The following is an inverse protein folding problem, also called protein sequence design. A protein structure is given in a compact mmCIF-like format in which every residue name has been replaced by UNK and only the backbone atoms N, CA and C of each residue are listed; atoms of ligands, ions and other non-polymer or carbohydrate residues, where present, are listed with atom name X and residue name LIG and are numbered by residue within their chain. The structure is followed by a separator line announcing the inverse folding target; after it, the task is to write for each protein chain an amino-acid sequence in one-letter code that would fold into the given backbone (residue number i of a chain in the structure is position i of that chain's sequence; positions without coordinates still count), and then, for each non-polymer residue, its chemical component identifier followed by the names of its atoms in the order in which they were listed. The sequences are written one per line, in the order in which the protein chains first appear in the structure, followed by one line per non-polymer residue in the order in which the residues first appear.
data_IF_328408649982
#
_entry.id   IF_328408649982
#
_cell.length_a   1.000
_cell.length_b   1.000
_cell.length_c   1.000
_cell.angle_alpha   90.00
_cell.angle_beta   90.00
_cell.angle_gamma   90.00
#
_symmetry.space_group_name_H-M   'P 1'
#
loop_
_entity.id
_entity.type
_entity.pdbx_description
1 polymer ?
#
# COMPACT_ATOMS: atom_id res chain seq x y z
N UNK A 1 -3.47 21.46 -20.90
CA UNK A 1 -4.42 20.69 -20.06
C UNK A 1 -5.34 20.29 -20.76
N UNK A 2 -6.34 20.85 -21.17
CA UNK A 2 -7.33 20.45 -22.15
C UNK A 2 -7.24 18.91 -23.46
N UNK A 3 -6.16 18.94 -23.41
CA UNK A 3 -5.64 17.93 -24.67
C UNK A 3 -5.96 16.41 -23.34
N UNK A 4 -4.70 16.41 -22.61
CA UNK A 4 -4.65 15.31 -21.49
C UNK A 4 -6.16 14.90 -20.84
N UNK A 5 -7.17 15.95 -20.82
CA UNK A 5 -8.12 15.62 -20.07
C UNK A 5 -9.24 15.08 -21.48
N UNK A 6 -9.26 14.94 -22.59
CA UNK A 6 -9.84 14.44 -23.48
C UNK A 6 -9.25 13.38 -23.65
N UNK A 7 -8.08 13.00 -23.90
CA UNK A 7 -7.55 11.50 -23.72
C UNK A 7 -8.14 10.57 -22.74
N UNK A 8 -7.96 11.17 -21.43
CA UNK A 8 -8.29 10.60 -20.39
C UNK A 8 -9.31 10.45 -20.57
N UNK A 9 -10.46 11.16 -20.72
CA UNK A 9 -11.89 10.51 -20.97
C UNK A 9 -12.18 9.12 -22.16
N UNK A 10 -11.66 9.41 -22.93
CA UNK A 10 -10.72 8.06 -23.96
C UNK A 10 -10.43 7.05 -23.77
N UNK A 11 -9.81 6.80 -22.42
CA UNK A 11 -9.00 5.79 -21.74
C UNK A 11 -10.14 5.12 -20.98
N UNK A 12 -10.93 6.30 -20.01
CA UNK A 12 -11.71 6.04 -19.46
C UNK A 12 -13.40 5.06 -19.86
N UNK A 13 -13.31 5.82 -21.54
CA UNK A 13 -14.29 5.16 -21.99
C UNK A 13 -14.27 3.43 -22.29
N UNK A 14 -12.57 3.53 -22.96
CA UNK A 14 -12.36 2.55 -23.36
C UNK A 14 -11.64 1.31 -22.74
N UNK A 15 -11.54 1.58 -21.45
CA UNK A 15 -10.54 0.32 -20.53
C UNK A 15 -11.32 0.76 -19.30
N UNK A 16 -11.80 1.35 -18.42
CA UNK A 16 -12.76 1.91 -17.75
C UNK A 16 -11.39 1.29 -16.56
N UNK A 17 -10.41 1.89 -16.16
CA UNK A 17 -9.54 1.25 -15.31
C UNK A 17 -9.66 2.47 -13.97
N UNK A 18 -9.34 1.26 -13.20
CA UNK A 18 -8.87 1.54 -11.26
C UNK A 18 -8.26 3.06 -11.12
N UNK A 19 -7.47 3.22 -12.02
CA UNK A 19 -6.09 4.18 -11.45
C UNK A 19 -5.07 4.31 -13.00
N UNK A 20 -5.14 5.69 -13.12
CA UNK A 20 -4.41 6.10 -14.28
C UNK A 20 -2.77 6.46 -13.72
N UNK A 21 -2.15 6.11 -14.62
CA UNK A 21 -0.40 6.41 -14.14
C UNK A 21 0.01 7.14 -15.08
N UNK A 22 0.89 8.45 -14.75
CA UNK A 22 0.97 9.32 -15.68
C UNK A 22 2.28 9.38 -15.51
N UNK A 23 3.42 9.21 -16.80
CA UNK A 23 5.05 8.93 -16.43
C UNK A 23 5.60 9.85 -16.73
N UNK A 24 6.21 10.92 -16.29
CA UNK A 24 6.96 12.13 -16.31
C UNK A 24 8.48 11.27 -17.15
N UNK A 25 8.58 12.10 -18.60
CA UNK A 25 9.77 12.16 -19.12
C UNK A 25 10.29 12.64 -19.55
N UNK A 26 11.81 12.92 -20.23
CA UNK A 26 12.50 13.97 -19.77
C UNK A 26 11.96 15.51 -20.96
N UNK A 27 11.06 15.16 -21.80
CA UNK A 27 10.40 16.26 -22.56
C UNK A 27 9.94 17.00 -21.70
N UNK A 28 8.96 16.33 -20.44
CA UNK A 28 8.32 16.82 -19.82
C UNK A 28 8.95 17.69 -18.63
N UNK A 29 9.94 17.17 -18.18
CA UNK A 29 10.95 18.10 -17.19
C UNK A 29 11.50 19.31 -17.92
N UNK A 30 11.92 19.38 -19.67
CA UNK A 30 12.80 19.93 -19.87
C UNK A 30 11.62 21.46 -20.01
N UNK A 31 10.48 21.33 -20.85
CA UNK A 31 9.16 21.95 -20.85
C UNK A 31 9.08 22.25 -19.76
N UNK A 32 9.11 22.10 -18.66
CA UNK A 32 8.63 22.23 -17.03
C UNK A 32 7.07 21.79 -16.96
N UNK A 33 6.55 20.97 -17.68
CA UNK A 33 5.06 20.56 -17.55
C UNK A 33 4.90 20.20 -16.08
N UNK A 34 3.89 21.15 -15.72
CA UNK A 34 3.41 20.56 -14.31
C UNK A 34 2.32 19.67 -14.43
N UNK A 35 2.48 18.46 -13.93
CA UNK A 35 2.03 17.37 -14.33
C UNK A 35 1.48 16.76 -12.82
N UNK A 36 1.77 17.16 -12.09
CA UNK A 36 1.43 16.79 -10.26
C UNK A 36 0.15 18.25 -10.00
N UNK A 37 0.28 19.24 -10.76
CA UNK A 37 -0.95 20.22 -10.32
C UNK A 37 -1.76 19.67 -11.48
N UNK A 38 -1.77 19.49 -12.38
CA UNK A 38 -2.37 19.34 -13.46
C UNK A 38 -3.38 17.82 -13.12
N UNK A 39 -3.04 16.73 -12.41
CA UNK A 39 -3.52 16.15 -12.41
C UNK A 39 -4.56 15.77 -11.37
N UNK A 40 -4.53 16.26 -10.11
CA UNK A 40 -5.69 16.50 -9.25
C UNK A 40 -6.46 17.26 -9.91
N UNK A 41 -6.40 18.15 -10.41
CA UNK A 41 -7.35 18.95 -11.20
C UNK A 41 -8.62 17.84 -12.84
N UNK A 42 -7.65 17.06 -13.18
CA UNK A 42 -8.18 16.33 -14.15
C UNK A 42 -8.97 15.06 -13.37
N UNK A 43 -8.62 14.32 -12.41
CA UNK A 43 -8.72 13.39 -11.40
C UNK A 43 -10.08 13.81 -11.07
N UNK A 44 -10.40 15.01 -10.69
CA UNK A 44 -11.81 15.71 -10.48
C UNK A 44 -12.81 15.94 -11.44
N UNK A 45 -12.24 15.83 -12.50
CA UNK A 45 -12.90 15.69 -13.63
C UNK A 45 -13.65 14.13 -13.86
N UNK A 46 -12.57 13.30 -13.76
CA UNK A 46 -12.86 12.21 -14.40
C UNK A 46 -13.24 10.97 -13.34
N UNK A 47 -13.18 11.60 -12.20
CA UNK A 47 -13.79 10.79 -11.18
C UNK A 47 -12.34 9.74 -10.90
N UNK A 48 -11.18 9.18 -11.73
CA UNK A 48 -10.24 8.10 -11.52
C UNK A 48 -9.18 8.55 -11.02
N UNK A 49 -8.86 8.23 -10.14
CA UNK A 49 -7.31 8.08 -9.38
C UNK A 49 -6.15 8.52 -10.55
N UNK A 50 -5.39 9.06 -10.68
CA UNK A 50 -3.96 10.05 -11.41
C UNK A 50 -2.99 9.49 -10.89
N UNK A 51 -1.84 8.89 -10.56
CA UNK A 51 -0.74 9.04 -10.26
C UNK A 51 0.19 9.64 -10.85
N UNK A 52 0.89 10.09 -10.61
CA UNK A 52 2.33 11.11 -11.41
C UNK A 52 3.37 10.28 -10.77
N UNK A 53 4.02 9.38 -12.28
CA UNK A 53 5.51 9.41 -11.53
C UNK A 53 6.35 10.23 -12.44
N UNK A 54 7.68 10.70 -11.73
CA UNK A 54 8.71 11.49 -12.99
C UNK A 54 9.87 10.24 -12.81
N UNK A 55 9.62 9.90 -13.91
CA UNK A 55 9.91 8.77 -14.49
C UNK A 55 11.37 8.62 -15.64
N UNK A 56 11.98 10.23 -15.93
CA UNK A 56 12.60 10.40 -16.46
C UNK A 56 14.06 10.09 -16.54
N UNK A 57 14.70 9.78 -17.85
CA UNK A 57 15.91 9.26 -18.72
C UNK A 57 17.08 10.23 -17.88
N UNK A 58 16.85 11.66 -17.35
CA UNK A 58 18.07 12.66 -16.80
C UNK A 58 18.57 12.06 -15.80
N UNK A 59 17.46 11.76 -14.76
CA UNK A 59 17.44 12.07 -13.49
C UNK A 59 17.63 10.53 -12.92
N UNK A 60 17.09 9.19 -13.71
CA UNK A 60 16.82 7.98 -13.37
C UNK A 60 17.88 6.75 -14.38
N UNK A 61 18.08 6.10 -13.37
CA UNK A 61 18.79 4.54 -14.54
C UNK A 61 16.92 3.62 -14.37
N UNK A 62 17.33 2.48 -14.94
CA UNK A 62 16.40 1.43 -15.73
C UNK A 62 15.26 1.28 -15.03
N UNK A 63 15.81 0.75 -13.21
CA UNK A 63 14.55 -0.21 -11.84
C UNK A 63 14.14 1.09 -11.57
N UNK A 64 15.10 2.45 -11.54
CA UNK A 64 14.73 3.25 -10.44
C UNK A 64 13.07 3.75 -10.97
N UNK A 65 12.70 3.48 -11.72
CA UNK A 65 11.36 4.33 -13.04
C UNK A 65 10.42 3.14 -12.01
N UNK A 66 10.38 2.29 -11.26
CA UNK A 66 9.35 1.52 -10.36
C UNK A 66 9.84 2.48 -8.92
N UNK A 67 10.90 2.43 -8.27
CA UNK A 67 10.86 3.19 -7.16
C UNK A 67 10.16 4.41 -7.74
N UNK A 68 10.17 5.52 -8.36
CA UNK A 68 9.37 6.49 -8.61
C UNK A 68 8.02 6.52 -8.76
N UNK A 69 7.37 4.97 -8.99
CA UNK A 69 5.93 4.31 -9.23
C UNK A 69 5.42 4.28 -7.72
N UNK A 70 6.54 3.49 -7.07
CA UNK A 70 5.94 3.06 -5.81
C UNK A 70 6.16 4.44 -4.89
N UNK A 71 6.79 5.26 -5.14
CA UNK A 71 7.09 6.02 -3.59
C UNK A 71 5.61 6.90 -4.48
N UNK A 72 5.83 7.41 -5.56
CA UNK A 72 4.04 7.57 -5.68
C UNK A 72 2.89 7.28 -5.52
N UNK A 73 2.63 6.16 -5.66
CA UNK A 73 1.50 5.43 -4.73
C UNK A 73 1.46 5.03 -3.24
N UNK A 74 2.82 5.58 -2.78
CA UNK A 74 2.46 5.45 -1.43
C UNK A 74 1.98 6.22 -0.42
N UNK A 75 1.64 7.54 -1.28
CA UNK A 75 0.59 8.21 -0.98
C UNK A 75 -0.97 7.96 -1.39
N UNK A 76 -1.16 7.11 -1.86
CA UNK A 76 -2.28 6.57 -2.57
C UNK A 76 -2.59 5.28 -1.08
N UNK A 77 -1.71 5.14 -0.50
CA UNK A 77 -1.96 3.76 0.49
C UNK A 77 -3.44 4.23 1.49
N UNK A 78 -4.01 4.01 2.20
CA UNK A 78 -4.97 3.83 3.39
C UNK A 78 -3.97 4.28 4.28
N UNK A 79 -4.59 5.10 5.30
CA UNK A 79 -3.85 4.97 7.02
C UNK A 79 -4.06 4.21 7.59
N UNK A 80 -3.06 3.41 8.41
CA UNK A 80 -3.26 2.82 8.66
C UNK A 80 -3.50 3.06 10.27
N UNK A 81 -5.05 2.48 11.17
CA UNK A 81 -5.46 3.03 12.07
C UNK A 81 -5.28 1.85 13.02
N UNK A 82 -4.47 2.02 14.14
CA UNK A 82 -4.36 1.39 14.87
C UNK A 82 -5.19 1.27 16.14
N UNK A 83 -5.94 0.24 16.07
CA UNK A 83 -7.05 0.28 16.78
C UNK A 83 -7.03 -0.35 18.26
N UNK A 84 -5.62 0.48 19.17
CA UNK A 84 -5.27 -0.38 20.04
C UNK A 84 -5.16 0.95 20.86
N UNK A 85 -6.10 1.49 21.97
CA UNK A 85 -6.17 2.03 23.35
C UNK A 85 -7.42 1.59 24.06
N UNK A 86 -9.18 1.92 23.59
CA UNK A 86 -10.13 1.80 24.60
C UNK A 86 -9.89 0.18 24.88
N UNK A 87 -9.35 -0.98 24.63
CA UNK A 87 -9.51 -2.49 25.35
C UNK A 87 -9.21 -2.89 26.48
N UNK A 88 -7.97 -2.37 26.57
CA UNK A 88 -6.97 -2.27 27.33
C UNK A 88 -7.00 -2.22 29.27
N UNK A 89 -7.78 -1.41 29.12
CA UNK A 89 -8.74 -0.69 30.35
C UNK A 89 -9.72 -1.41 31.48
N UNK A 90 -10.64 -1.59 30.49
CA UNK A 90 -11.75 -2.65 30.98
C UNK A 90 -11.82 -4.11 30.89
N UNK A 91 -10.11 -4.51 31.02
CA UNK A 91 -9.95 -6.27 30.93
C UNK A 91 -9.29 -6.16 31.90
N UNK A 92 -8.96 -5.39 32.98
CA UNK A 92 -7.96 -5.10 33.71
C UNK A 92 -9.08 -5.34 34.83
N UNK A 93 -9.90 -4.98 35.28
CA UNK A 93 -10.93 -5.42 36.05
C UNK A 93 -11.87 -6.68 36.46
N UNK A 94 -11.90 -7.58 34.67
CA UNK A 94 -12.78 -8.63 34.82
C UNK A 94 -11.73 -9.91 35.58
N UNK A 95 -10.65 -9.61 35.08
CA UNK A 95 -9.30 -10.81 36.30
C UNK A 95 -9.71 -11.30 37.39
N UNK A 96 -10.31 -10.37 38.37
CA UNK A 96 -10.55 -10.81 39.90
C UNK A 96 -11.60 -11.69 40.21
N UNK A 97 -12.90 -12.10 39.48
CA UNK A 97 -13.35 -12.99 39.77
C UNK A 97 -13.35 -14.04 38.80
N UNK A 98 -12.89 -15.17 39.45
CA UNK A 98 -13.53 -16.91 39.48
C UNK A 98 -12.44 -17.37 39.45
N UNK A 99 -11.54 -18.10 40.40
CA UNK A 99 -10.71 -19.15 41.00
C UNK A 99 -11.90 -20.24 41.59
N UNK A 100 -12.11 -21.57 40.11
CA UNK A 100 -12.06 -22.70 40.49
C UNK A 100 -12.11 -23.59 39.69
N UNK A 101 -11.67 -24.62 39.84
CA UNK A 101 -10.81 -25.64 39.48
C UNK A 101 -11.63 -26.73 38.36
N UNK A 102 -11.30 -27.20 37.18
CA UNK A 102 -10.66 -28.27 36.31
C UNK A 102 -10.14 -28.63 35.51
N UNK A 103 -9.09 -28.80 35.25
CA UNK A 103 -8.57 -29.94 34.48
C UNK A 103 -8.26 -29.62 32.42
N UNK A 104 -6.90 -29.12 32.55
CA UNK A 104 -6.21 -29.53 31.27
C UNK A 104 -6.48 -30.02 29.81
N UNK A 105 -6.29 -29.76 28.83
CA UNK A 105 -5.49 -29.19 27.97
C UNK A 105 -5.62 -28.69 26.38
N UNK A 106 -4.82 -27.54 26.20
CA UNK A 106 -3.53 -27.75 25.81
C UNK A 106 -3.43 -25.59 26.30
N UNK A 107 -2.73 -25.12 27.27
CA UNK A 107 -1.76 -24.49 27.42
C UNK A 107 -1.05 -24.14 26.85
N UNK A 108 -0.79 -23.51 25.76
CA UNK A 108 0.52 -22.61 25.35
C UNK A 108 0.10 -21.39 24.92
N UNK A 109 0.26 -20.66 25.70
CA UNK A 109 0.65 -19.10 25.72
C UNK A 109 1.50 -18.74 24.53
N UNK A 110 0.49 -18.26 23.52
CA UNK A 110 1.30 -17.27 23.03
C UNK A 110 0.53 -15.64 23.22
N UNK A 111 1.42 -15.39 24.22
CA UNK A 111 1.32 -14.15 25.10
C UNK A 111 1.73 -13.01 23.68
N UNK A 112 1.13 -12.19 23.41
CA UNK A 112 1.36 -11.04 23.80
C UNK A 112 2.48 -10.67 22.44
N UNK A 113 2.31 -11.48 21.17
CA UNK A 113 2.81 -10.85 20.29
C UNK A 113 2.31 -9.86 19.67
N UNK A 114 3.21 -8.38 19.82
CA UNK A 114 2.69 -7.16 19.18
C UNK A 114 2.85 -7.79 18.02
N UNK A 115 1.08 -7.79 17.11
CA UNK A 115 1.21 -7.95 16.19
C UNK A 115 1.66 -7.12 15.00
N UNK A 116 2.95 -6.81 14.85
CA UNK A 116 3.58 -5.79 13.76
C UNK A 116 3.27 -6.13 12.74
N UNK A 117 2.84 -5.58 11.55
CA UNK A 117 1.87 -5.05 10.52
C UNK A 117 3.55 -4.96 9.61
N UNK A 118 3.42 -6.16 8.76
CA UNK A 118 4.92 -6.12 7.85
C UNK A 118 4.15 -5.81 6.32
N UNK A 119 4.41 -4.76 5.73
CA UNK A 119 4.16 -4.52 4.16
C UNK A 119 5.52 -4.50 3.83
N UNK A 120 5.49 -5.82 2.66
CA UNK A 120 6.54 -5.66 1.47
C UNK A 120 6.26 -4.79 0.22
N UNK A 121 7.21 -4.30 -0.14
CA UNK A 121 7.01 -3.42 -1.57
C UNK A 121 8.11 -3.91 -2.24
N UNK A 122 7.65 -3.80 -3.60
CA UNK A 122 8.83 -4.53 -4.83
C UNK A 122 7.95 -4.70 -5.65
N UNK A 123 7.88 -5.02 -7.13
CA UNK A 123 6.78 -5.61 -7.97
C UNK A 123 7.58 -6.87 -8.20
N UNK A 124 6.76 -7.73 -7.85
CA UNK A 124 7.27 -8.79 -8.36
C UNK A 124 5.83 -10.08 -9.23
N UNK A 125 6.15 -11.10 -9.80
CA UNK A 125 4.94 -12.27 -9.92
C UNK A 125 4.74 -12.90 -9.14
N UNK A 126 2.81 -12.68 -9.19
CA UNK A 126 2.05 -13.35 -7.99
C UNK A 126 2.43 -14.58 -7.60
N UNK A 127 2.93 -15.57 -8.49
CA UNK A 127 4.00 -16.94 -8.08
C UNK A 127 4.57 -16.45 -7.51
N UNK A 128 5.65 -15.51 -7.67
CA UNK A 128 7.26 -15.17 -6.53
C UNK A 128 6.69 -14.32 -5.05
N UNK A 129 5.80 -13.87 -5.47
CA UNK A 129 5.18 -13.28 -3.89
C UNK A 129 4.73 -14.14 -3.44
N UNK A 130 3.80 -14.99 -3.77
CA UNK A 130 2.99 -16.31 -2.72
C UNK A 130 3.85 -17.03 -2.30
N UNK A 131 4.95 -17.89 -2.98
CA UNK A 131 6.19 -18.15 -2.46
C UNK A 131 6.86 -17.51 -1.58
N UNK A 132 7.02 -16.54 -1.41
CA UNK A 132 7.54 -15.67 -0.67
C UNK A 132 6.62 -15.34 0.69
N UNK A 133 5.65 -15.10 1.00
CA UNK A 133 4.59 -15.04 1.83
C UNK A 133 4.69 -16.64 2.70
N UNK A 134 4.86 -18.08 1.85
CA UNK A 134 4.43 -19.10 1.93
C UNK A 134 6.01 -19.32 3.38
N UNK A 135 7.32 -19.18 2.29
CA UNK A 135 8.57 -19.19 3.37
C UNK A 135 8.89 -17.98 4.79
N UNK A 136 8.14 -16.73 4.88
CA UNK A 136 7.98 -15.94 5.51
C UNK A 136 6.94 -16.61 6.94
N UNK A 137 5.59 -17.17 6.34
CA UNK A 137 5.00 -17.63 7.38
C UNK A 137 5.38 -18.96 7.92
N UNK A 138 6.17 -19.56 7.53
CA UNK A 138 7.42 -20.46 7.79
C UNK A 138 7.88 -20.50 8.86
N UNK A 139 8.50 -19.31 9.03
CA UNK A 139 9.35 -18.17 9.31
C UNK A 139 8.35 -17.79 10.89
N UNK A 140 7.51 -17.72 11.13
CA UNK A 140 6.45 -16.86 12.05
C UNK A 140 6.21 -15.56 11.39
N UNK A 141 6.60 -15.11 10.56
CA UNK A 141 6.43 -13.81 10.09
C UNK A 141 5.11 -13.72 8.99
N UNK A 142 4.51 -13.16 9.44
CA UNK A 142 2.41 -12.11 8.99
C UNK A 142 3.30 -11.17 8.14
N UNK A 143 2.67 -11.21 7.18
CA UNK A 143 3.10 -9.97 5.68
C UNK A 143 1.73 -9.40 5.71
N UNK A 144 1.43 -7.99 6.27
CA UNK A 144 -0.07 -7.77 6.03
C UNK A 144 -0.32 -7.29 4.48
N UNK A 145 0.72 -6.69 3.85
CA UNK A 145 0.16 -6.68 2.43
C UNK A 145 1.46 -6.61 1.53
N UNK A 146 1.65 -6.00 0.03
CA UNK A 146 2.50 -5.69 -0.84
C UNK A 146 2.15 -4.37 -1.57
N UNK A 147 3.44 -3.78 -1.87
CA UNK A 147 2.90 -2.72 -2.59
C UNK A 147 4.23 -2.78 -3.64
N UNK A 148 3.59 -2.89 -4.90
CA UNK A 148 2.10 -2.81 -5.09
C UNK A 148 1.12 -4.14 -4.85
N UNK A 149 -0.12 -3.78 -4.76
CA UNK A 149 -1.07 -4.76 -4.87
C UNK A 149 -1.28 -5.25 -6.18
N UNK A 150 -2.00 -6.81 -6.33
CA UNK A 150 -2.62 -7.13 -7.56
C UNK A 150 -3.65 -6.15 -8.11
N UNK A 151 -4.30 -5.31 -7.33
CA UNK A 151 -5.56 -4.33 -7.59
C UNK A 151 -4.99 -3.14 -6.90
N UNK A 152 -5.47 -1.70 -7.52
CA UNK A 152 -5.38 -0.68 -6.84
C UNK A 152 -5.90 -0.54 -5.76
N UNK A 153 -7.33 -1.09 -6.16
CA UNK A 153 -8.16 -0.91 -4.63
C UNK A 153 -7.74 -1.54 -3.65
N UNK A 154 -6.55 -2.93 -3.83
CA UNK A 154 -6.01 -3.53 -2.07
C UNK A 154 -5.23 -2.74 -1.98
N UNK A 155 -4.62 -2.05 -2.40
CA UNK A 155 -3.29 -0.76 -2.03
C UNK A 155 -3.13 -1.52 -0.34
N UNK A 156 -2.23 -1.86 0.04
CA UNK A 156 -1.93 -1.81 2.07
C UNK A 156 -1.97 -0.59 2.18
N UNK A 157 -2.48 -0.57 3.86
CA UNK A 157 -2.76 -0.22 4.73
C UNK A 157 -1.06 0.80 5.50
N UNK A 158 -0.54 1.91 5.40
CA UNK A 158 0.40 2.38 5.75
C UNK A 158 0.29 3.55 6.77
N UNK A 159 1.15 3.35 7.62
CA UNK A 159 1.18 4.23 9.15
C UNK A 159 1.78 3.87 10.37
N UNK A 160 1.88 5.03 11.06
CA UNK A 160 2.41 4.27 12.12
C UNK A 160 2.45 3.10 13.08
N UNK A 161 3.18 1.93 13.48
CA UNK A 161 4.13 0.74 13.56
C UNK A 161 3.46 -0.27 12.91
N UNK A 162 3.14 -0.04 11.23
CA UNK A 162 3.62 -0.59 10.19
C UNK A 162 5.31 -0.88 10.18
N UNK A 163 5.51 -2.20 9.69
CA UNK A 163 7.28 -1.99 9.45
C UNK A 163 7.06 -2.24 7.63
N UNK A 164 8.03 -2.25 6.89
CA UNK A 164 8.11 -2.06 5.30
C UNK A 164 9.17 -2.41 5.37
N UNK A 165 9.41 -3.55 4.62
CA UNK A 165 10.52 -4.31 3.68
C UNK A 165 10.52 -4.25 2.18
N UNK A 166 11.54 -4.29 1.46
CA UNK A 166 11.73 -4.31 0.14
C UNK A 166 12.77 -5.26 -0.03
#
# INVERSE_FOLDING_TARGET
QKELERICLCIKNDRNPSVIVWIGTCTTEIVKMDLEGIAPKVEKQIEIPIVVARANGLDYAFTQGEDTVLAAMVHRCPEYKDCEITRREQNRLQHYKVQTISTKESIIEQSQLTKFNLVLFGSLPSSVASQLNLELKRQSISVSGWLPSQKYSELPGLGNKVYVCG
#
